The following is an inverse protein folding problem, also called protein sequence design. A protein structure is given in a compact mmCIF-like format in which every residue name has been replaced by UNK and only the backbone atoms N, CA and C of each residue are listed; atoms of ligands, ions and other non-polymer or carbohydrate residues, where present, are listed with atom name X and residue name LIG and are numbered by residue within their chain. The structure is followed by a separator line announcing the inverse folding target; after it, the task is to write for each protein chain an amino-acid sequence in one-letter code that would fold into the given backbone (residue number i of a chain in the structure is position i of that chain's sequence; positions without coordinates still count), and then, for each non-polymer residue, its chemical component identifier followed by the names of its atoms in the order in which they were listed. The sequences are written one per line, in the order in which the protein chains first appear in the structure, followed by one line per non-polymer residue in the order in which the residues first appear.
data_IF_187190413033
#
_entry.id   IF_187190413033
#
_cell.length_a   1.000
_cell.length_b   1.000
_cell.length_c   1.000
_cell.angle_alpha   90.00
_cell.angle_beta   90.00
_cell.angle_gamma   90.00
#
_symmetry.space_group_name_H-M   'P 1'
#
loop_
_entity.id
_entity.type
_entity.pdbx_description
1 polymer ?
#
# COMPACT_ATOMS: atom_id res chain seq x y z
N UNK A 1 34.45 6.17 -35.41
CA UNK A 1 33.15 5.76 -34.89
C UNK A 1 32.41 4.66 -34.97
N UNK A 2 32.65 4.33 -33.34
CA UNK A 2 31.17 3.36 -33.70
C UNK A 2 30.42 3.09 -32.30
N UNK A 3 29.16 3.25 -32.53
CA UNK A 3 27.95 3.76 -31.77
C UNK A 3 27.44 2.61 -30.45
N UNK A 4 28.74 2.44 -29.42
CA UNK A 4 28.79 1.34 -28.04
C UNK A 4 28.51 2.24 -26.95
N UNK A 5 28.43 3.12 -26.89
CA UNK A 5 28.90 3.77 -25.41
C UNK A 5 27.53 4.28 -24.63
N UNK A 6 26.42 4.64 -24.98
CA UNK A 6 25.40 4.95 -24.31
C UNK A 6 24.04 4.80 -23.83
N UNK A 7 24.47 3.44 -23.31
CA UNK A 7 23.37 2.66 -22.73
C UNK A 7 23.12 2.20 -21.43
N UNK A 8 24.45 2.95 -20.76
CA UNK A 8 24.58 2.17 -19.38
C UNK A 8 24.13 3.03 -17.66
N UNK A 9 23.48 4.27 -18.37
CA UNK A 9 23.54 5.27 -16.95
C UNK A 9 22.50 5.89 -16.63
N UNK A 10 21.64 4.98 -16.95
CA UNK A 10 19.81 4.80 -16.08
C UNK A 10 19.21 3.76 -15.09
N UNK A 11 20.01 3.47 -14.43
CA UNK A 11 19.60 2.27 -13.37
C UNK A 11 19.15 3.31 -12.10
N UNK A 12 17.95 3.73 -12.17
CA UNK A 12 18.19 4.17 -10.50
C UNK A 12 18.60 3.41 -9.19
N UNK A 13 19.46 3.96 -8.73
CA UNK A 13 19.89 3.32 -7.40
C UNK A 13 19.35 3.00 -6.29
N UNK A 14 18.92 2.05 -6.68
CA UNK A 14 17.43 1.33 -5.34
C UNK A 14 18.81 0.93 -4.51
N UNK A 15 18.56 1.85 -2.90
CA UNK A 15 18.98 0.72 -2.20
C UNK A 15 18.50 -0.48 -1.87
N UNK A 16 19.58 -2.05 -1.52
CA UNK A 16 19.05 -3.02 -0.95
C UNK A 16 18.31 -2.84 -0.01
N UNK A 17 17.27 -4.05 -0.65
CA UNK A 17 16.06 -3.83 0.83
C UNK A 17 16.60 -4.34 2.56
N UNK A 18 16.10 -3.94 3.24
CA UNK A 18 16.29 -4.95 4.13
C UNK A 18 16.52 -5.96 4.45
N UNK A 19 17.06 -6.58 4.98
CA UNK A 19 17.38 -7.90 5.41
C UNK A 19 15.97 -8.56 6.66
N UNK A 20 15.03 -9.37 5.67
CA UNK A 20 13.93 -9.99 6.11
C UNK A 20 13.07 -10.94 5.44
N UNK A 21 12.04 -11.36 5.27
CA UNK A 21 11.19 -12.29 4.92
C UNK A 21 9.76 -11.42 3.56
N UNK A 22 10.68 -11.59 2.66
CA UNK A 22 9.22 -10.75 1.50
C UNK A 22 8.68 -11.92 0.51
N UNK A 23 7.37 -11.23 0.91
CA UNK A 23 6.39 -12.46 0.44
C UNK A 23 5.68 -11.80 -0.99
N UNK A 24 5.47 -12.28 -1.88
CA UNK A 24 4.52 -11.54 -3.11
C UNK A 24 3.12 -11.80 -2.70
N UNK A 25 2.92 -10.72 -3.06
CA UNK A 25 1.75 -9.80 -2.66
C UNK A 25 0.38 -10.11 -3.68
N UNK A 26 0.85 -10.97 -4.83
CA UNK A 26 0.03 -11.61 -5.78
C UNK A 26 -0.88 -12.83 -5.18
N UNK A 27 -0.07 -13.76 -4.69
CA UNK A 27 -0.79 -15.17 -4.06
C UNK A 27 -1.07 -15.17 -2.80
N UNK A 28 -1.12 -14.01 -2.08
CA UNK A 28 -1.68 -13.89 -0.78
C UNK A 28 -3.14 -12.76 -1.02
N UNK A 29 -4.05 -13.09 0.10
CA UNK A 29 -5.37 -12.22 -0.12
C UNK A 29 -4.55 -10.55 0.12
N UNK A 30 -5.58 -10.07 -0.50
CA UNK A 30 -5.42 -8.61 -0.61
C UNK A 30 -5.36 -7.65 0.97
N UNK A 31 -6.38 -8.91 1.72
CA UNK A 31 -5.99 -8.78 2.79
C UNK A 31 -5.45 -9.52 4.04
N UNK A 32 -4.03 -9.26 3.75
CA UNK A 32 -3.17 -10.46 4.32
C UNK A 32 -3.82 -10.46 6.20
N UNK A 33 -4.44 -10.72 6.69
CA UNK A 33 -5.13 -11.52 7.77
C UNK A 33 -4.32 -12.68 8.31
N UNK A 34 -2.90 -12.46 8.87
CA UNK A 34 -1.95 -13.50 9.24
C UNK A 34 -2.03 -13.33 10.51
N UNK A 35 -1.52 -14.60 11.21
CA UNK A 35 -0.98 -14.80 12.57
C UNK A 35 0.39 -14.56 12.46
N UNK A 36 1.00 -13.12 12.16
CA UNK A 36 2.19 -12.81 12.43
C UNK A 36 2.97 -12.67 13.51
N UNK A 37 2.20 -13.25 14.49
CA UNK A 37 3.44 -13.79 15.84
C UNK A 37 5.05 -14.85 15.74
N UNK A 38 4.72 -15.53 14.69
CA UNK A 38 5.76 -16.04 14.14
C UNK A 38 6.50 -15.13 12.95
N UNK A 39 6.31 -14.07 12.53
CA UNK A 39 7.18 -13.26 11.91
C UNK A 39 8.21 -12.32 12.85
N UNK A 40 7.66 -12.10 13.89
CA UNK A 40 8.27 -11.50 15.24
C UNK A 40 9.80 -12.09 15.40
N UNK A 41 10.62 -11.65 15.06
CA UNK A 41 12.28 -12.10 15.40
C UNK A 41 12.57 -12.69 16.47
N UNK A 42 14.03 -13.60 16.37
CA UNK A 42 13.99 -14.45 17.67
C UNK A 42 13.85 -13.18 19.04
N UNK A 43 13.15 -13.30 19.51
CA UNK A 43 12.61 -13.28 21.29
C UNK A 43 11.36 -12.57 20.79
N UNK A 44 10.40 -12.94 20.00
CA UNK A 44 9.01 -12.32 20.23
C UNK A 44 8.80 -11.26 20.68
N UNK A 45 9.59 -10.12 19.44
CA UNK A 45 9.34 -9.08 19.27
C UNK A 45 9.20 -7.98 18.38
N UNK A 46 9.05 -8.71 17.17
CA UNK A 46 8.82 -7.93 16.03
C UNK A 46 7.59 -7.18 15.46
N UNK A 47 7.55 -6.96 14.59
CA UNK A 47 6.65 -5.54 14.31
C UNK A 47 6.71 -6.04 12.62
N UNK A 48 5.20 -6.09 12.67
CA UNK A 48 5.51 -6.02 10.17
C UNK A 48 4.57 -4.86 9.88
N UNK A 49 5.58 -4.11 8.96
CA UNK A 49 4.45 -2.97 9.09
C UNK A 49 3.83 -3.23 6.90
N UNK A 50 2.87 -3.36 7.55
CA UNK A 50 1.34 -3.76 6.31
C UNK A 50 1.31 -2.43 5.31
N UNK A 51 2.00 -2.09 4.40
CA UNK A 51 1.32 -0.91 3.29
C UNK A 51 -0.13 -1.56 2.63
N UNK A 52 -1.07 -0.55 2.90
CA UNK A 52 -2.57 -1.05 2.31
C UNK A 52 -3.22 -0.06 1.82
N UNK A 53 -3.86 -0.15 1.06
CA UNK A 53 -4.67 0.60 0.68
C UNK A 53 -6.15 1.31 1.26
N UNK A 54 -6.23 0.91 2.42
CA UNK A 54 -7.04 1.05 3.29
C UNK A 54 -7.16 0.35 4.68
N UNK A 55 -7.25 1.29 5.54
CA UNK A 55 -7.14 0.68 7.13
C UNK A 55 -8.12 -0.42 7.43
N UNK A 56 -8.97 -1.32 7.25
CA UNK A 56 -9.17 -2.46 7.42
C UNK A 56 -8.80 -3.36 6.98
N UNK A 57 -8.51 -4.39 7.60
CA UNK A 57 -7.63 -5.60 7.22
C UNK A 57 -8.57 -6.87 7.58
N UNK A 58 -9.61 -7.19 6.65
CA UNK A 58 -10.72 -8.27 6.40
C UNK A 58 -9.96 -9.88 6.35
N UNK A 59 -10.59 -10.29 7.40
CA UNK A 59 -10.15 -12.10 7.27
C UNK A 59 -11.15 -12.61 6.48
N UNK A 60 -9.80 -13.27 5.72
CA UNK A 60 -10.42 -14.56 4.90
C UNK A 60 -10.49 -14.37 3.27
N UNK A 61 -10.44 -15.38 2.37
CA UNK A 61 -10.84 -15.37 1.29
C UNK A 61 -11.34 -14.75 0.46
N UNK A 62 -10.92 -13.62 -0.62
CA UNK A 62 -11.51 -12.70 -1.92
C UNK A 62 -13.11 -11.92 -1.59
N UNK A 63 -12.88 -11.08 -1.19
CA UNK A 63 -13.99 -9.64 -1.58
C UNK A 63 -15.07 -10.46 -1.05
N UNK A 64 -15.97 -11.30 0.27
CA UNK A 64 -17.11 -11.87 0.89
C UNK A 64 -17.46 -10.64 0.79
N UNK A 65 -18.67 -9.59 1.16
CA UNK A 65 -19.31 -8.36 1.41
C UNK A 65 -20.04 -8.79 3.10
N UNK A 66 -19.12 -9.64 3.85
CA UNK A 66 -19.63 -9.63 5.53
C UNK A 66 -18.59 -8.54 6.37
N UNK A 67 -20.38 -7.74 6.60
CA UNK A 67 -19.64 -7.06 7.25
C UNK A 67 -19.28 -7.17 8.46
N UNK A 68 -19.29 -8.21 9.10
CA UNK A 68 -19.17 -8.71 10.37
C UNK A 68 -17.97 -9.04 10.82
N UNK A 69 -16.73 -9.24 9.65
CA UNK A 69 -15.23 -9.12 9.81
C UNK A 69 -14.53 -7.70 9.91
N UNK A 70 -15.25 -7.10 9.89
CA UNK A 70 -14.12 -5.95 10.08
C UNK A 70 -13.48 -5.29 11.28
N UNK A 71 -13.41 -6.25 12.07
CA UNK A 71 -12.92 -5.74 13.11
C UNK A 71 -11.81 -6.38 13.46
N UNK A 72 -10.63 -5.64 14.11
CA UNK A 72 -9.23 -5.92 14.19
C UNK A 72 -9.15 -7.18 15.49
N UNK A 73 -8.40 -8.43 15.04
CA UNK A 73 -8.32 -9.24 16.14
C UNK A 73 -6.83 -9.20 16.82
N UNK A 74 -6.34 -10.32 17.79
CA UNK A 74 -4.89 -10.68 17.92
C UNK A 74 -4.22 -10.96 17.19
N UNK A 75 -4.99 -11.27 15.99
CA UNK A 75 -3.35 -11.79 14.48
C UNK A 75 -2.72 -10.37 14.13
N UNK A 76 -3.74 -8.87 14.45
CA UNK A 76 -2.90 -8.02 13.97
C UNK A 76 -2.28 -7.22 15.20
N UNK A 77 -2.05 -7.78 16.29
CA UNK A 77 -1.53 -7.18 17.62
C UNK A 77 0.43 -6.70 17.52
N UNK A 78 0.42 -7.62 16.21
CA UNK A 78 2.11 -7.33 15.49
C UNK A 78 1.84 -6.18 15.02
N UNK A 79 0.77 -5.88 14.09
CA UNK A 79 0.88 -5.72 12.53
C UNK A 79 1.00 -3.79 12.86
N UNK A 80 1.51 -3.06 12.20
CA UNK A 80 1.24 -1.32 11.61
C UNK A 80 1.02 -1.63 10.67
N UNK A 81 -0.22 -1.43 10.26
CA UNK A 81 -1.08 -1.09 8.97
C UNK A 81 -0.80 0.72 8.38
N UNK A 82 -0.07 0.75 7.41
CA UNK A 82 -0.07 1.92 7.00
C UNK A 82 -1.11 2.34 5.39
N UNK A 83 -1.67 2.90 5.53
CA UNK A 83 -2.77 3.34 5.21
C UNK A 83 -3.23 4.80 4.46
N UNK A 84 -4.08 5.46 3.18
CA UNK A 84 -3.78 6.34 3.07
C UNK A 84 -5.12 7.08 3.78
N UNK A 85 -5.17 8.69 4.56
CA UNK A 85 -6.06 8.73 4.98
C UNK A 85 -7.73 8.81 4.33
N UNK A 86 -8.47 8.86 5.06
CA UNK A 86 -9.94 8.72 3.43
C UNK A 86 -10.34 10.11 3.38
N UNK A 87 -10.21 11.57 3.70
CA UNK A 87 -10.39 12.73 3.74
C UNK A 87 -9.08 13.03 2.54
N UNK A 88 -7.67 12.28 2.17
CA UNK A 88 -6.89 12.37 1.19
C UNK A 88 -7.97 11.65 0.20
N UNK A 89 -7.75 10.37 0.25
CA UNK A 89 -9.05 9.58 -0.85
C UNK A 89 -9.65 10.76 -1.12
N UNK A 90 -10.81 10.69 -0.71
CA UNK A 90 -11.99 12.08 -1.40
C UNK A 90 -11.61 13.19 -2.14
N UNK A 91 -10.22 13.37 -2.18
CA UNK A 91 -9.77 14.61 -2.89
C UNK A 91 -9.25 14.07 -4.35
N UNK A 92 -9.42 12.97 -4.54
CA UNK A 92 -8.92 12.42 -5.60
C UNK A 92 -9.97 11.83 -6.75
N UNK A 93 -9.82 11.91 -8.47
CA UNK A 93 -10.61 12.05 -9.20
C UNK A 93 -12.14 10.64 -8.55
N UNK A 94 -13.05 11.08 -8.69
CA UNK A 94 -14.13 10.43 -8.44
C UNK A 94 -14.42 9.65 -6.85
N UNK A 95 -13.45 10.59 -6.21
CA UNK A 95 -13.31 10.63 -4.79
C UNK A 95 -13.31 8.72 -4.19
N UNK A 96 -12.01 8.33 -4.96
CA UNK A 96 -12.13 7.22 -4.87
C UNK A 96 -10.36 6.95 -5.19
N UNK A 97 -9.99 5.75 -5.01
CA UNK A 97 -8.72 5.50 -5.62
C UNK A 97 -9.31 4.60 -6.95
N UNK A 98 -8.26 4.78 -8.04
CA UNK A 98 -8.40 3.66 -9.39
C UNK A 98 -8.54 2.76 -8.80
N UNK A 99 -9.98 1.90 -9.55
CA UNK A 99 -10.55 0.78 -9.77
C UNK A 99 -11.26 0.07 -10.84
N UNK A 100 -11.50 -1.52 -10.74
CA UNK A 100 -11.89 -1.93 -11.89
C UNK A 100 -13.39 -1.60 -12.90
N UNK A 101 -14.10 -0.32 -11.80
CA UNK A 101 -15.26 -0.25 -12.28
C UNK A 101 -15.13 1.00 -13.22
N UNK A 102 -14.23 1.18 -13.24
CA UNK A 102 -13.57 2.90 -14.17
C UNK A 102 -13.57 2.54 -15.43
N UNK A 103 -13.10 1.09 -15.65
CA UNK A 103 -13.46 0.28 -17.26
C UNK A 103 -14.74 0.35 -17.17
N UNK A 104 -16.20 0.11 -16.60
CA UNK A 104 -17.42 0.57 -16.87
C UNK A 104 -17.80 2.25 -17.10
N UNK A 105 -17.03 2.98 -16.13
CA UNK A 105 -17.37 3.94 -15.67
C UNK A 105 -16.80 5.26 -17.11
N UNK A 106 -15.74 4.84 -17.77
CA UNK A 106 -15.23 5.88 -19.08
C UNK A 106 -15.85 5.43 -20.56
N UNK A 107 -15.86 3.80 -19.91
CA UNK A 107 -16.33 3.27 -21.64
C UNK A 107 -15.02 2.88 -22.69
N UNK A 108 -15.75 4.26 -23.16
CA UNK A 108 -14.58 4.11 -24.56
C UNK A 108 -13.57 5.36 -24.63
N UNK A 109 -14.24 6.09 -23.37
CA UNK A 109 -13.10 7.08 -22.88
C UNK A 109 -11.70 6.97 -22.37
N UNK A 110 -10.82 6.19 -23.21
CA UNK A 110 -9.21 6.10 -22.39
C UNK A 110 -8.66 6.98 -22.34
N UNK A 111 -9.23 7.98 -22.42
CA UNK A 111 -7.89 9.68 -22.29
C UNK A 111 -8.43 10.51 -21.25
N UNK A 112 -10.07 10.23 -20.99
CA UNK A 112 -10.21 10.24 -19.69
C UNK A 112 -9.94 9.70 -18.75
N UNK A 113 -10.46 8.11 -18.57
CA UNK A 113 -9.70 7.63 -17.63
C UNK A 113 -8.33 7.45 -17.41
N UNK A 114 -7.22 7.38 -18.61
CA UNK A 114 -5.72 7.72 -18.01
C UNK A 114 -5.40 8.82 -17.37
N UNK A 115 -6.59 9.98 -17.67
CA UNK A 115 -6.04 11.60 -17.24
C UNK A 115 -6.46 11.35 -15.32
N UNK A 116 -7.58 10.51 -15.60
CA UNK A 116 -8.53 10.26 -14.45
C UNK A 116 -7.40 9.37 -12.77
N UNK A 117 -6.77 8.65 -13.63
CA UNK A 117 -5.77 7.43 -12.80
C UNK A 117 -4.38 8.37 -12.93
N UNK A 118 -3.67 8.69 -13.67
CA UNK A 118 -2.33 9.45 -13.92
C UNK A 118 -2.36 11.14 -12.64
N UNK A 119 -3.51 11.20 -12.51
CA UNK A 119 -3.77 12.09 -11.38
C UNK A 119 -3.75 11.76 -10.48
N UNK A 120 -4.60 10.33 -9.88
CA UNK A 120 -4.50 10.02 -8.48
C UNK A 120 -3.05 9.11 -8.43
N UNK A 121 -2.50 8.46 -9.43
CA UNK A 121 -1.06 7.80 -9.25
C UNK A 121 -0.26 9.14 -8.96
N UNK A 122 0.21 10.03 -9.35
CA UNK A 122 0.64 11.33 -9.22
C UNK A 122 0.43 12.20 -7.98
N UNK A 123 -1.17 12.06 -6.98
CA UNK A 123 -1.56 12.48 -6.05
C UNK A 123 -0.59 11.43 -5.09
N UNK A 124 -0.13 10.34 -5.12
CA UNK A 124 0.35 9.40 -4.30
C UNK A 124 1.62 9.81 -3.88
N UNK A 125 2.42 10.69 -4.84
CA UNK A 125 4.03 11.32 -4.42
C UNK A 125 3.68 12.09 -2.87
N UNK A 126 2.69 12.58 -2.90
CA UNK A 126 2.41 13.24 -1.34
C UNK A 126 2.56 12.51 -0.29
N UNK A 127 1.97 10.99 -0.59
CA UNK A 127 2.07 9.72 0.78
C UNK A 127 3.65 9.27 0.80
N UNK A 128 4.18 9.35 -0.44
CA UNK A 128 5.80 8.75 -0.21
C UNK A 128 6.37 9.95 0.71
N UNK A 129 6.48 11.07 0.39
CA UNK A 129 7.34 12.29 1.08
C UNK A 129 6.71 12.19 2.41
N UNK A 130 5.28 12.41 2.59
CA UNK A 130 4.62 12.25 3.87
C UNK A 130 4.88 11.33 5.01
N UNK A 131 5.04 10.25 4.78
CA UNK A 131 6.02 8.80 5.14
C UNK A 131 7.74 9.07 5.02
N UNK A 132 8.40 9.55 4.32
CA UNK A 132 9.38 9.94 4.12
C UNK A 132 9.77 11.18 5.49
N UNK A 133 8.92 11.87 5.51
CA UNK A 133 9.18 12.89 6.72
C UNK A 133 8.98 12.24 7.76
N UNK A 134 7.99 11.63 8.09
CA UNK A 134 7.73 10.92 9.82
C UNK A 134 8.68 9.61 9.50
N UNK A 135 9.76 8.71 8.94
CA UNK A 135 10.82 8.14 9.35
C UNK A 135 11.63 9.23 9.21
N UNK A 136 12.29 10.23 8.78
CA UNK A 136 13.08 10.86 9.62
C UNK A 136 12.91 11.28 10.72
N UNK A 137 11.26 11.77 11.40
CA UNK A 137 11.10 12.44 12.18
C UNK A 137 9.80 11.77 12.62
N UNK A 138 9.78 10.72 13.38
CA UNK A 138 8.84 9.89 13.73
C UNK A 138 7.77 10.58 14.97
N UNK A 139 6.55 10.64 14.68
CA UNK A 139 5.55 11.14 15.64
C UNK A 139 4.64 10.07 16.04
N UNK A 140 4.84 9.04 17.25
CA UNK A 140 4.13 8.15 17.49
C UNK A 140 2.39 8.54 18.15
N UNK A 141 2.33 9.76 18.74
CA UNK A 141 1.03 10.34 18.23
C UNK A 141 0.45 9.99 17.18
N UNK A 142 0.78 9.70 15.97
CA UNK A 142 -0.04 9.53 14.45
C UNK A 142 -0.64 8.06 14.92
N UNK A 143 0.03 7.28 15.46
CA UNK A 143 -0.25 5.94 15.42
C UNK A 143 -1.43 5.83 16.39
N UNK A 144 -2.22 5.13 15.63
CA UNK A 144 -3.70 4.72 16.21
C UNK A 144 -3.98 3.33 16.16
N UNK A 145 -5.06 2.94 17.11
CA UNK A 145 -6.17 1.48 17.35
C UNK A 145 -6.28 0.98 16.37
N UNK A 146 -6.57 0.47 14.74
CA UNK A 146 -7.50 -0.21 14.42
C UNK A 146 -8.83 -0.59 14.45
#
# INVERSE_FOLDING_TARGET
MTHADKARDKACSCSPPPLGAYWDGGITDDHLYLGWHAAAGQGGAGLVLYPHFQQAVVPGWLDKALKWRHGATPFLDTAIVLAPDPAWVAQLPNRKLPDRTDFTRYGNDLAARVKAWNAAAGAAQQLADEFGEWVERPDVGRVQAL
#
